data_IF_529719561923
#
_entry.id   IF_529719561923
#
_cell.length_a   1.000
_cell.length_b   1.000
_cell.length_c   1.000
_cell.angle_alpha   90.00
_cell.angle_beta   90.00
_cell.angle_gamma   90.00
#
_symmetry.space_group_name_H-M   'P 1'
#
loop_
_entity.id
_entity.type
_entity.pdbx_description
1 polymer ?
#
# COMPACT_ATOMS: atom_id res chain seq x y z
N UNK A 1 5.54 -4.79 15.09
CA UNK A 1 5.68 -5.60 15.66
C UNK A 1 4.78 -6.86 16.61
N UNK A 2 4.77 -6.09 17.37
CA UNK A 2 3.62 -6.89 18.61
C UNK A 2 2.18 -6.87 17.72
N UNK A 3 1.67 -6.16 17.16
CA UNK A 3 0.27 -6.39 16.19
C UNK A 3 0.38 -7.59 15.49
N UNK A 4 1.37 -7.50 14.58
CA UNK A 4 1.83 -8.64 13.90
C UNK A 4 1.87 -10.08 14.62
N UNK A 5 3.12 -10.01 15.64
CA UNK A 5 2.85 -11.38 16.54
C UNK A 5 1.23 -11.63 16.68
N UNK A 6 0.11 -10.76 17.51
CA UNK A 6 -0.97 -10.85 17.84
C UNK A 6 -1.79 -11.41 16.58
N UNK A 7 -1.93 -11.03 15.61
CA UNK A 7 -2.16 -11.79 14.69
C UNK A 7 -2.12 -12.91 13.82
N UNK A 8 -1.41 -12.94 14.14
CA UNK A 8 -0.38 -14.54 13.76
C UNK A 8 -1.29 -15.50 14.74
N UNK A 9 -1.32 -15.10 16.06
CA UNK A 9 -1.44 -15.82 17.29
C UNK A 9 -3.73 -15.87 16.98
N UNK A 10 -3.97 -15.03 16.63
CA UNK A 10 -5.25 -15.00 16.13
C UNK A 10 -5.84 -15.88 15.12
N UNK A 11 -5.03 -15.61 14.18
CA UNK A 11 -5.40 -17.15 12.88
C UNK A 11 -5.00 -18.32 13.22
N UNK A 12 -3.95 -18.70 14.57
CA UNK A 12 -3.69 -19.80 15.17
C UNK A 12 -5.17 -20.52 16.11
N UNK A 13 -6.10 -19.39 16.56
CA UNK A 13 -6.90 -19.27 17.45
C UNK A 13 -7.84 -19.71 16.65
N UNK A 14 -8.17 -19.17 15.19
CA UNK A 14 -9.40 -19.17 14.83
C UNK A 14 -9.41 -20.97 13.95
N UNK A 15 -8.06 -21.38 13.72
CA UNK A 15 -7.55 -22.56 13.23
C UNK A 15 -7.96 -23.85 14.13
N UNK A 16 -7.50 -23.60 15.42
CA UNK A 16 -8.27 -24.21 16.57
C UNK A 16 -9.94 -24.19 16.94
N UNK A 17 -10.23 -23.18 16.90
CA UNK A 17 -12.01 -22.65 17.21
C UNK A 17 -12.60 -23.99 15.88
N UNK A 18 -12.21 -23.09 14.53
CA UNK A 18 -12.91 -24.08 13.66
C UNK A 18 -12.68 -25.66 13.25
N UNK A 19 -11.55 -26.31 13.97
CA UNK A 19 -11.18 -27.96 14.33
C UNK A 19 -12.42 -28.38 15.22
N UNK A 20 -12.51 -27.46 16.34
CA UNK A 20 -13.28 -27.98 17.27
C UNK A 20 -14.80 -27.82 17.08
N UNK A 21 -14.65 -26.63 15.98
CA UNK A 21 -16.36 -26.66 15.60
C UNK A 21 -16.73 -27.94 15.21
N UNK A 22 -16.17 -28.69 13.84
CA UNK A 22 -16.14 -30.06 13.15
C UNK A 22 -16.25 -31.31 14.00
N UNK A 23 -16.16 -31.23 14.87
CA UNK A 23 -15.72 -32.26 16.07
C UNK A 23 -16.52 -32.68 16.80
N UNK A 24 -18.16 -31.85 16.54
CA UNK A 24 -19.52 -32.31 17.49
C UNK A 24 -19.67 -33.97 17.48
N UNK A 25 -20.73 -34.79 18.14
CA UNK A 25 -21.19 -36.15 18.19
C UNK A 25 -22.22 -35.66 18.63
N UNK A 26 -22.98 -36.38 18.40
CA UNK A 26 -25.03 -36.35 17.83
C UNK A 26 -25.41 -35.16 18.44
N UNK A 27 -25.91 -34.72 20.37
CA UNK A 27 -26.85 -34.06 20.60
C UNK A 27 -25.79 -32.82 21.28
N UNK A 28 -24.16 -33.11 21.14
CA UNK A 28 -23.87 -32.54 21.91
C UNK A 28 -22.11 -32.03 21.14
N UNK A 29 -21.38 -30.62 21.47
CA UNK A 29 -20.57 -30.46 20.79
C UNK A 29 -19.25 -30.23 22.41
N UNK A 30 -18.73 -31.01 22.69
CA UNK A 30 -17.76 -30.99 24.35
C UNK A 30 -16.51 -29.92 23.94
N UNK A 31 -16.42 -29.34 23.10
CA UNK A 31 -14.70 -28.92 22.91
C UNK A 31 -15.18 -27.21 23.31
N UNK A 32 -16.78 -26.87 24.01
CA UNK A 32 -17.00 -25.68 24.35
C UNK A 32 -16.28 -25.02 24.74
N UNK A 33 -15.24 -25.53 26.34
CA UNK A 33 -14.54 -24.43 26.86
C UNK A 33 -13.31 -24.26 26.08
N UNK A 34 -12.85 -25.04 25.43
CA UNK A 34 -11.59 -24.60 24.42
C UNK A 34 -11.88 -23.56 23.22
N UNK A 35 -12.90 -24.17 22.86
CA UNK A 35 -13.28 -22.54 21.90
C UNK A 35 -13.86 -21.56 22.65
N UNK A 36 -14.77 -21.12 23.39
CA UNK A 36 -14.72 -20.28 24.55
C UNK A 36 -13.43 -19.39 24.92
N UNK A 37 -12.09 -20.34 25.14
CA UNK A 37 -10.56 -19.86 25.74
C UNK A 37 -10.47 -19.14 24.41
N UNK A 38 -10.39 -19.85 23.47
CA UNK A 38 -9.34 -19.25 22.15
C UNK A 38 -9.94 -18.02 21.30
N UNK A 39 -11.60 -18.22 21.83
CA UNK A 39 -12.33 -16.68 20.96
C UNK A 39 -12.16 -15.37 21.88
N UNK A 40 -12.36 -15.41 23.46
CA UNK A 40 -11.72 -14.69 24.19
C UNK A 40 -10.58 -14.21 24.80
N UNK A 41 -9.69 -15.03 24.18
CA UNK A 41 -8.35 -15.01 24.28
C UNK A 41 -7.84 -13.81 23.02
N UNK A 42 -8.36 -14.30 21.55
CA UNK A 42 -8.39 -13.10 20.82
C UNK A 42 -8.98 -12.11 20.40
N UNK A 43 -9.99 -11.98 20.84
CA UNK A 43 -10.39 -10.68 21.48
C UNK A 43 -9.80 -9.65 22.46
N UNK A 44 -9.26 -10.66 23.73
CA UNK A 44 -8.48 -9.23 24.63
C UNK A 44 -6.93 -9.47 23.43
N UNK A 45 -6.42 -9.75 23.31
CA UNK A 45 -5.22 -9.71 22.44
C UNK A 45 -5.70 -8.58 21.15
N UNK A 46 -6.39 -8.75 20.46
CA UNK A 46 -6.54 -7.54 19.88
C UNK A 46 -7.17 -6.08 20.28
N UNK A 47 -8.09 -5.90 21.18
CA UNK A 47 -8.25 -5.18 22.08
C UNK A 47 -7.11 -4.25 22.24
N UNK A 48 -6.39 -5.13 23.13
CA UNK A 48 -5.14 -4.49 23.85
C UNK A 48 -4.16 -4.02 22.77
N UNK A 49 -3.72 -4.55 21.68
CA UNK A 49 -3.17 -4.61 20.66
C UNK A 49 -3.20 -3.69 19.38
N UNK A 50 -4.13 -3.14 19.36
CA UNK A 50 -4.92 -2.07 18.81
C UNK A 50 -4.76 -0.74 19.17
N UNK A 51 -5.68 -0.88 20.76
CA UNK A 51 -5.71 0.37 21.70
C UNK A 51 -3.78 0.50 21.92
N UNK A 52 -3.47 -0.46 22.20
CA UNK A 52 -1.41 0.00 22.92
C UNK A 52 -0.95 0.56 21.10
N UNK A 53 -1.26 0.07 19.87
CA UNK A 53 -0.89 0.55 18.38
C UNK A 53 -1.20 1.79 17.96
N UNK A 54 -2.63 2.36 18.28
CA UNK A 54 -3.37 3.48 18.33
C UNK A 54 -2.35 4.58 19.01
N UNK A 55 -2.05 4.57 20.31
CA UNK A 55 -1.87 5.23 21.57
C UNK A 55 -0.13 5.22 20.93
N UNK A 56 0.16 4.43 21.09
CA UNK A 56 2.22 4.32 21.36
C UNK A 56 3.09 4.58 19.97
N UNK A 57 1.86 4.85 18.42
CA UNK A 57 2.73 4.59 17.39
C UNK A 57 1.38 5.41 16.26
N UNK A 58 0.82 5.11 15.90
CA UNK A 58 -0.36 5.75 14.82
C UNK A 58 -0.51 7.00 15.37
N UNK A 59 -0.89 7.45 16.74
CA UNK A 59 -1.21 9.15 16.68
C UNK A 59 -0.04 9.67 16.78
N UNK A 60 1.46 9.25 16.80
CA UNK A 60 1.95 9.81 16.72
C UNK A 60 3.15 10.21 15.20
N UNK A 61 2.39 9.37 14.16
CA UNK A 61 2.95 9.06 12.87
C UNK A 61 3.38 10.60 11.69
N UNK A 62 4.07 10.49 11.40
CA UNK A 62 4.66 11.58 10.62
C UNK A 62 5.26 11.29 9.57
N UNK A 63 4.78 12.18 8.10
CA UNK A 63 5.30 11.96 6.67
C UNK A 63 6.86 12.46 6.88
N UNK A 64 7.61 11.47 5.85
CA UNK A 64 9.21 12.15 5.65
C UNK A 64 8.78 12.94 4.91
N UNK A 65 8.04 14.20 4.95
CA UNK A 65 7.26 14.90 2.94
C UNK A 65 8.80 15.04 2.39
N UNK A 66 10.10 15.65 2.43
CA UNK A 66 10.94 15.49 1.80
C UNK A 66 11.30 14.38 1.04
N UNK A 67 11.52 13.21 1.44
CA UNK A 67 12.06 11.79 0.79
C UNK A 67 10.53 11.98 0.16
N UNK A 68 9.31 11.47 0.74
CA UNK A 68 8.27 11.40 -0.15
C UNK A 68 8.15 12.27 -1.69
N UNK A 69 8.17 13.13 -1.66
CA UNK A 69 8.38 14.21 -2.48
C UNK A 69 9.71 14.03 -3.60
N UNK A 70 10.82 13.72 -2.94
CA UNK A 70 12.04 13.47 -3.86
C UNK A 70 11.82 12.11 -4.63
N UNK A 71 11.16 11.17 -3.99
CA UNK A 71 10.84 9.72 -4.68
C UNK A 71 9.80 9.70 -5.56
N UNK A 72 8.93 10.87 -5.44
CA UNK A 72 7.64 11.02 -6.57
C UNK A 72 8.24 11.50 -7.64
N UNK A 73 9.00 12.69 -7.49
CA UNK A 73 10.18 13.49 -8.04
C UNK A 73 10.87 12.08 -9.50
N UNK A 74 11.32 11.80 -8.60
CA UNK A 74 12.46 10.46 -9.22
C UNK A 74 11.53 9.21 -10.27
N UNK A 75 10.71 9.13 -9.82
CA UNK A 75 9.66 7.79 -10.00
C UNK A 75 9.35 8.21 -11.91
N UNK A 76 9.41 7.27 -12.18
CA UNK A 76 9.24 7.46 -14.05
C UNK A 76 7.82 6.27 -14.43
N UNK A 77 7.36 6.19 -13.37
CA UNK A 77 5.54 6.06 -13.37
C UNK A 77 4.69 7.18 -13.52
N UNK A 78 5.28 8.80 -13.19
CA UNK A 78 4.48 9.42 -14.02
C UNK A 78 4.85 9.93 -15.52
N UNK A 79 5.35 9.27 -16.32
CA UNK A 79 5.31 8.77 -17.99
C UNK A 79 4.26 8.80 -18.08
N UNK A 80 2.90 7.93 -17.70
CA UNK A 80 1.47 8.26 -17.86
C UNK A 80 0.87 9.70 -18.46
N UNK A 81 1.55 10.71 -17.81
CA UNK A 81 0.92 11.40 -17.70
C UNK A 81 1.20 12.30 -18.72
N UNK A 82 2.26 12.26 -20.01
CA UNK A 82 2.73 12.55 -21.12
C UNK A 82 2.29 11.78 -22.47
N UNK A 83 1.44 10.57 -22.21
CA UNK A 83 0.89 9.63 -23.51
C UNK A 83 0.05 10.57 -23.78
N UNK A 84 -1.34 11.18 -22.91
CA UNK A 84 -2.30 11.95 -24.02
C UNK A 84 -1.10 13.18 -25.07
N UNK A 85 -0.23 13.30 -24.28
CA UNK A 85 0.49 14.49 -25.52
C UNK A 85 1.44 14.67 -26.12
N UNK A 86 2.35 13.13 -25.82
CA UNK A 86 3.33 12.42 -27.15
C UNK A 86 2.99 11.51 -27.47
N UNK A 87 2.16 10.57 -26.93
CA UNK A 87 1.44 9.23 -27.98
C UNK A 87 2.34 8.33 -26.87
N UNK A 88 1.69 7.05 -26.76
CA UNK A 88 2.32 5.84 -25.71
C UNK A 88 3.95 5.57 -26.52
N UNK A 89 3.73 5.33 -27.48
CA UNK A 89 5.28 4.59 -27.56
C UNK A 89 5.92 5.80 -27.30
N UNK A 90 5.79 7.27 -27.66
CA UNK A 90 7.20 8.33 -27.39
C UNK A 90 7.23 8.42 -25.62
N UNK A 91 6.04 7.94 -25.20
CA UNK A 91 5.96 7.72 -23.55
C UNK A 91 6.75 6.65 -22.67
N UNK A 92 6.67 5.92 -23.66
CA UNK A 92 7.52 4.24 -23.29
C UNK A 92 9.15 4.58 -23.22
N UNK A 93 9.45 5.41 -24.77
CA UNK A 93 10.51 5.61 -25.03
C UNK A 93 11.54 6.47 -23.94
N UNK A 94 11.05 7.84 -23.59
CA UNK A 94 11.42 8.29 -22.21
C UNK A 94 11.51 7.54 -21.29
N UNK A 95 10.48 6.64 -20.39
CA UNK A 95 10.40 5.53 -19.50
C UNK A 95 11.67 4.91 -19.18
N UNK A 96 11.88 4.47 -20.59
CA UNK A 96 13.33 3.32 -20.62
C UNK A 96 14.28 4.23 -20.85
N UNK A 97 14.81 5.32 -21.85
CA UNK A 97 15.99 5.40 -21.46
C UNK A 97 16.30 6.21 -20.62
N UNK A 98 15.51 6.97 -19.90
CA UNK A 98 15.40 7.35 -18.18
C UNK A 98 16.06 6.07 -17.57
N UNK A 99 15.19 5.07 -17.43
CA UNK A 99 15.90 3.73 -16.72
C UNK A 99 17.07 3.57 -16.73
N UNK A 100 17.91 3.59 -18.26
CA UNK A 100 18.52 3.12 -18.57
C UNK A 100 19.95 4.12 -17.97
N UNK A 101 19.42 5.39 -18.23
CA UNK A 101 20.46 6.21 -18.18
C UNK A 101 20.95 6.27 -16.30
N UNK A 102 19.63 6.35 -15.63
CA UNK A 102 19.44 6.53 -14.18
C UNK A 102 19.58 7.81 -13.99
N UNK A 103 18.54 8.96 -14.82
CA UNK A 103 18.11 10.30 -15.17
C UNK A 103 16.36 10.59 -15.29
N UNK A 104 16.14 11.47 -14.97
CA UNK A 104 14.59 11.72 -14.59
C UNK A 104 13.73 12.05 -15.92
N UNK A 105 12.76 11.53 -15.92
CA UNK A 105 11.94 11.58 -16.86
C UNK A 105 11.73 13.28 -17.29
N UNK A 106 11.60 14.59 -16.53
CA UNK A 106 12.15 15.40 -16.88
C UNK A 106 12.93 15.95 -18.26
N UNK A 107 14.22 15.33 -17.75
CA UNK A 107 15.53 15.39 -18.53
C UNK A 107 15.71 14.65 -19.77
N UNK A 108 14.82 13.41 -19.58
CA UNK A 108 15.08 12.64 -20.92
C UNK A 108 13.90 13.28 -21.87
N UNK A 109 12.36 13.44 -21.32
CA UNK A 109 11.48 14.22 -22.20
C UNK A 109 11.74 15.38 -23.04
N UNK A 110 12.40 15.92 -21.98
CA UNK A 110 13.43 17.40 -22.88
C UNK A 110 14.27 17.08 -23.80
N UNK A 111 15.33 15.83 -23.11
CA UNK A 111 16.47 15.65 -24.52
C UNK A 111 16.55 14.92 -25.49
N UNK A 112 14.92 14.09 -25.42
CA UNK A 112 14.19 13.87 -26.57
C UNK A 112 13.84 14.63 -27.74
N UNK A 113 13.11 15.75 -27.03
CA UNK A 113 12.55 16.74 -27.78
C UNK A 113 11.18 16.18 -27.74
N UNK A 114 10.75 15.62 -26.65
CA UNK A 114 9.30 15.73 -27.12
C UNK A 114 8.23 16.66 -26.80
N UNK A 115 9.08 17.20 -25.08
CA UNK A 115 8.52 18.38 -24.66
C UNK A 115 9.39 19.31 -23.64
N UNK A 116 8.80 20.61 -24.55
CA UNK A 116 10.03 21.70 -23.20
C UNK A 116 9.37 21.63 -21.80
N UNK A 117 9.92 22.48 -21.54
CA UNK A 117 10.65 22.10 -19.59
C UNK A 117 8.73 22.80 -18.94
N UNK A 118 7.99 23.99 -19.89
CA UNK A 118 6.88 24.58 -19.45
C UNK A 118 5.86 23.23 -19.65
N UNK A 119 6.02 22.33 -20.80
CA UNK A 119 4.83 21.28 -21.05
C UNK A 119 4.72 20.64 -20.46
N UNK A 120 6.10 20.22 -19.65
CA UNK A 120 6.29 19.22 -18.90
C UNK A 120 5.87 19.15 -17.07
N UNK A 121 6.29 20.44 -17.19
CA UNK A 121 5.75 21.39 -15.85
C UNK A 121 4.15 21.02 -15.65
N UNK A 122 3.53 21.38 -16.55
CA UNK A 122 1.69 21.83 -17.34
C UNK A 122 1.09 20.06 -17.21
N UNK A 123 1.86 19.04 -17.69
CA UNK A 123 1.74 18.11 -18.18
C UNK A 123 1.36 17.23 -16.82
N UNK A 124 2.87 16.89 -16.30
CA UNK A 124 3.35 16.07 -15.08
C UNK A 124 2.88 16.35 -13.62
N UNK A 125 1.48 16.73 -13.33
CA UNK A 125 1.09 17.05 -12.47
C UNK A 125 0.43 15.88 -11.34
N UNK A 126 0.99 15.42 -10.30
CA UNK A 126 1.11 14.52 -9.45
C UNK A 126 -0.30 14.28 -8.98
N UNK A 127 -0.67 15.86 -8.46
CA UNK A 127 -1.73 15.98 -7.50
C UNK A 127 -3.21 15.88 -8.32
N UNK A 128 -2.36 15.31 -9.70
CA UNK A 128 -4.08 15.60 -10.61
C UNK A 128 -3.96 14.16 -11.14
N UNK A 129 -3.17 13.19 -10.64
CA UNK A 129 -3.25 11.99 -10.94
C UNK A 129 -3.52 10.67 -9.78
N UNK A 130 -4.23 11.40 -8.89
CA UNK A 130 -4.75 10.58 -7.51
C UNK A 130 -6.42 10.48 -8.02
N UNK A 131 -6.68 10.54 -8.55
CA UNK A 131 -8.39 10.24 -9.01
C UNK A 131 -8.78 10.00 -10.73
N UNK A 132 -10.19 9.94 -11.23
CA UNK A 132 -10.55 10.16 -11.99
C UNK A 132 -10.59 11.00 -12.85
N UNK A 133 -10.63 11.81 -13.67
CA UNK A 133 -11.16 13.18 -14.17
C UNK A 133 -12.48 12.91 -14.26
N UNK A 134 -13.17 14.24 -13.47
CA UNK A 134 -14.68 14.54 -14.17
C UNK A 134 -14.59 14.72 -15.49
N UNK A 135 -15.81 14.19 -16.11
CA UNK A 135 -16.20 13.62 -17.39
C UNK A 135 -16.60 15.26 -18.07
#
# INVERSE_FOLDING_TARGET
EALTQVALHVMGNDAAIGMAGSQGHFELNVYNPMMAYNLLQSIQLLGDATASFTERMLKGIKANESRIEKLMRESLMLVTALAPTIGYDNATKVAKTAHKNGTTLREEAIKLGFVDEETFDRVVRPEQMVGPKEA
#
